data_IF_224490749905
#
_entry.id   IF_224490749905
#
_cell.length_a   1.000
_cell.length_b   1.000
_cell.length_c   1.000
_cell.angle_alpha   90.00
_cell.angle_beta   90.00
_cell.angle_gamma   90.00
#
_symmetry.space_group_name_H-M   'P 1'
#
loop_
_entity.id
_entity.type
_entity.pdbx_description
1 polymer ?
#
# COMPACT_ATOMS: atom_id res chain seq x y z
N UNK A 1 34.41 3.29 -7.01
CA UNK A 1 34.32 4.91 -7.02
C UNK A 1 32.84 5.24 -6.91
N UNK A 2 31.98 4.47 -7.03
CA UNK A 2 30.68 4.60 -6.85
C UNK A 2 30.46 4.18 -5.70
N UNK A 3 30.62 3.38 -5.23
CA UNK A 3 30.34 2.78 -3.86
C UNK A 3 30.55 3.68 -2.42
N UNK A 4 31.85 4.14 -2.73
CA UNK A 4 31.99 5.58 -1.82
C UNK A 4 31.41 7.10 -2.03
N UNK A 5 30.36 7.13 -3.26
CA UNK A 5 29.95 8.14 -3.22
C UNK A 5 28.30 7.62 -2.25
N UNK A 6 27.83 6.61 -2.48
CA UNK A 6 26.58 6.06 -1.70
C UNK A 6 26.67 5.90 -0.35
N UNK A 7 28.39 5.73 -0.02
CA UNK A 7 28.46 5.64 1.27
C UNK A 7 28.25 6.77 2.21
N UNK A 8 28.83 8.12 1.29
CA UNK A 8 28.79 9.45 2.11
C UNK A 8 27.20 10.18 1.79
N UNK A 9 26.43 9.77 1.04
CA UNK A 9 25.22 10.35 0.68
C UNK A 9 24.30 9.52 1.82
N UNK A 10 24.66 7.99 2.74
CA UNK A 10 23.65 7.23 3.05
C UNK A 10 23.81 8.02 5.28
N UNK A 11 25.68 8.55 4.32
CA UNK A 11 25.65 8.95 6.03
C UNK A 11 25.35 10.66 6.46
N UNK A 12 25.31 11.27 5.23
CA UNK A 12 24.69 12.69 5.32
C UNK A 12 23.15 13.01 5.25
N UNK A 13 22.47 11.41 5.14
CA UNK A 13 20.88 11.48 5.04
C UNK A 13 20.51 10.67 6.50
N UNK A 14 21.54 9.98 7.26
CA UNK A 14 21.23 9.52 8.71
C UNK A 14 21.55 10.84 9.78
N UNK A 15 22.78 11.82 9.18
CA UNK A 15 22.73 12.92 9.76
C UNK A 15 21.42 13.66 10.03
N UNK A 16 21.13 14.13 8.86
CA UNK A 16 20.39 14.86 8.59
C UNK A 16 18.54 14.25 9.41
N UNK A 17 18.21 13.14 9.17
CA UNK A 17 17.27 11.89 9.96
C UNK A 17 17.54 12.05 11.80
N UNK A 18 18.67 12.38 11.56
CA UNK A 18 19.17 12.49 13.71
C UNK A 18 18.70 14.54 13.51
N UNK A 19 19.50 15.30 12.66
CA UNK A 19 18.73 16.54 12.96
C UNK A 19 17.01 16.89 12.84
N UNK A 20 16.86 15.92 12.26
CA UNK A 20 14.91 16.26 12.22
C UNK A 20 14.37 15.39 13.60
N UNK A 21 14.94 14.81 13.87
CA UNK A 21 14.79 14.03 14.75
C UNK A 21 14.55 14.47 16.57
N UNK A 22 15.93 15.56 16.40
CA UNK A 22 16.17 16.22 17.54
C UNK A 22 15.27 17.43 17.29
N UNK A 23 14.97 18.17 16.17
CA UNK A 23 14.33 19.08 16.05
C UNK A 23 12.93 18.99 16.37
N UNK A 24 12.29 17.54 16.10
CA UNK A 24 11.20 17.05 16.83
C UNK A 24 10.97 16.77 18.75
N UNK A 25 12.42 16.64 18.97
CA UNK A 25 12.41 16.29 20.29
C UNK A 25 11.76 17.89 21.25
N UNK A 26 13.08 18.70 20.15
CA UNK A 26 12.81 20.36 21.10
C UNK A 26 11.48 21.20 20.63
N UNK A 27 10.67 20.99 19.65
CA UNK A 27 9.56 21.08 19.28
C UNK A 27 8.51 20.73 20.67
N UNK A 28 8.50 18.87 20.49
CA UNK A 28 7.81 18.14 21.64
C UNK A 28 8.08 19.06 23.32
N UNK A 29 8.72 19.27 23.48
CA UNK A 29 9.47 19.94 25.09
C UNK A 29 8.61 21.44 25.08
N UNK A 30 7.92 21.65 23.73
CA UNK A 30 7.18 23.10 24.06
C UNK A 30 5.53 22.99 24.67
N UNK A 31 5.28 22.16 24.61
CA UNK A 31 3.54 21.73 24.51
C UNK A 31 3.27 21.12 25.95
N UNK A 32 2.57 21.51 26.81
CA UNK A 32 2.69 21.44 28.55
C UNK A 32 1.64 19.81 28.86
N UNK A 33 1.84 19.23 27.77
CA UNK A 33 0.74 17.85 27.62
C UNK A 33 1.68 16.85 27.45
N UNK A 34 2.76 16.65 28.31
CA UNK A 34 4.05 15.92 27.33
C UNK A 34 4.68 14.80 28.61
N UNK A 35 3.90 14.40 29.81
CA UNK A 35 4.23 13.14 30.28
C UNK A 35 4.38 11.32 29.28
N UNK A 36 3.07 11.40 29.28
CA UNK A 36 2.76 10.33 28.47
C UNK A 36 3.01 10.20 27.12
N UNK A 37 3.08 11.10 26.15
CA UNK A 37 3.78 10.83 25.07
C UNK A 37 5.37 11.28 24.90
N UNK A 38 5.82 12.08 25.93
CA UNK A 38 7.40 11.43 25.84
C UNK A 38 7.87 10.37 26.62
N UNK A 39 7.08 9.54 27.29
CA UNK A 39 7.33 8.35 27.27
C UNK A 39 7.51 7.17 26.40
N UNK A 40 6.73 7.61 25.74
CA UNK A 40 6.15 6.90 24.28
C UNK A 40 6.88 7.14 23.22
N UNK A 41 7.42 8.55 23.29
CA UNK A 41 8.28 9.20 22.39
C UNK A 41 9.77 8.51 22.60
N UNK A 42 10.32 8.50 23.68
CA UNK A 42 11.76 8.23 24.43
C UNK A 42 11.64 6.59 23.91
N UNK A 43 10.62 5.46 24.46
CA UNK A 43 10.57 4.39 24.16
C UNK A 43 10.95 3.82 22.67
N UNK A 44 10.19 4.73 21.64
CA UNK A 44 10.64 4.47 20.45
C UNK A 44 11.69 4.66 19.97
N UNK A 45 12.51 6.18 20.45
CA UNK A 45 13.47 6.37 20.26
C UNK A 45 14.79 5.57 21.14
N UNK A 46 14.55 4.72 21.74
CA UNK A 46 15.37 3.88 22.69
C UNK A 46 15.35 2.74 21.75
N UNK A 47 13.92 2.42 20.68
CA UNK A 47 14.26 0.76 20.26
C UNK A 47 15.62 1.45 18.63
N UNK A 48 14.65 2.73 18.32
CA UNK A 48 15.47 3.20 16.83
C UNK A 48 17.13 2.99 17.08
N UNK A 49 17.33 2.94 18.12
CA UNK A 49 18.87 3.82 18.74
C UNK A 49 19.93 2.41 18.97
N UNK A 50 19.12 1.21 19.17
CA UNK A 50 19.50 -0.32 19.19
C UNK A 50 19.56 -1.07 18.31
N UNK A 51 19.35 -0.81 16.91
CA UNK A 51 18.89 -1.45 16.01
C UNK A 51 19.90 -1.20 15.04
N UNK A 52 20.87 -2.15 14.74
CA UNK A 52 22.41 -2.47 14.16
C UNK A 52 22.15 -1.43 12.97
N UNK A 53 22.89 -0.39 12.08
CA UNK A 53 23.23 0.63 11.48
C UNK A 53 23.26 0.32 9.31
N UNK A 54 22.84 -1.48 9.55
CA UNK A 54 22.61 -1.82 7.85
C UNK A 54 21.18 -2.67 7.67
N UNK A 55 20.06 -2.84 8.60
CA UNK A 55 19.28 -3.67 8.68
C UNK A 55 17.71 -2.68 8.40
N UNK A 56 17.25 -3.30 7.40
CA UNK A 56 15.78 -2.76 7.29
C UNK A 56 15.02 -1.68 6.98
N UNK A 57 15.74 -0.69 6.38
CA UNK A 57 15.11 0.32 5.58
C UNK A 57 14.08 0.34 4.74
N UNK A 58 13.71 -0.74 3.83
CA UNK A 58 13.07 -1.27 2.93
C UNK A 58 11.63 -1.85 3.66
N UNK A 59 11.48 -2.45 4.86
CA UNK A 59 10.23 -2.97 5.76
C UNK A 59 9.53 -1.97 5.47
N UNK A 60 9.88 -0.87 6.24
CA UNK A 60 9.48 -0.03 7.04
C UNK A 60 8.69 1.27 5.85
N UNK A 61 9.69 1.50 4.82
CA UNK A 61 8.81 2.51 3.62
C UNK A 61 7.58 1.49 3.20
N UNK A 62 7.82 0.44 2.56
CA UNK A 62 6.84 -0.66 1.94
C UNK A 62 5.78 -0.63 2.79
N UNK A 63 5.53 -0.87 4.50
CA UNK A 63 4.67 -0.91 5.44
C UNK A 63 3.97 0.75 5.54
N UNK A 64 4.89 1.57 5.45
CA UNK A 64 4.15 3.10 5.57
C UNK A 64 3.33 3.40 4.26
N UNK A 65 3.83 2.93 2.42
CA UNK A 65 2.84 3.08 1.78
C UNK A 65 1.86 2.29 1.36
N UNK A 66 2.11 0.93 2.08
CA UNK A 66 0.84 0.20 2.31
C UNK A 66 -0.53 0.74 3.07
N UNK A 67 0.47 1.46 4.18
CA UNK A 67 -0.97 1.98 5.03
C UNK A 67 -1.71 3.29 4.73
N UNK A 68 -0.81 3.68 3.67
CA UNK A 68 -1.44 5.16 3.26
C UNK A 68 -2.23 4.52 1.99
N UNK A 69 -1.84 3.84 0.93
CA UNK A 69 -2.68 3.14 -0.08
C UNK A 69 -3.92 2.78 0.66
N UNK A 70 -3.67 2.14 1.60
CA UNK A 70 -5.04 1.29 2.20
C UNK A 70 -6.28 2.58 2.92
N UNK A 71 -5.65 3.61 3.25
CA UNK A 71 -6.56 4.64 4.01
C UNK A 71 -6.70 5.78 2.44
N UNK A 72 -6.23 5.94 1.54
CA UNK A 72 -6.67 6.48 0.57
C UNK A 72 -7.59 5.72 0.12
N UNK A 73 -7.58 4.60 -0.85
CA UNK A 73 -8.49 4.08 -0.97
C UNK A 73 -10.09 3.83 0.00
N UNK A 74 -10.15 3.45 1.30
CA UNK A 74 -11.10 3.28 2.09
C UNK A 74 -11.67 4.47 2.03
N UNK A 75 -11.25 5.73 2.52
CA UNK A 75 -11.70 6.88 2.91
C UNK A 75 -12.55 8.23 1.92
N UNK A 76 -10.70 7.98 0.83
CA UNK A 76 -10.75 8.97 -0.07
C UNK A 76 -11.50 8.85 -1.99
N UNK A 77 -11.39 7.22 -1.97
CA UNK A 77 -11.99 6.72 -3.08
C UNK A 77 -13.47 6.43 -3.09
N UNK A 78 -13.97 6.71 -2.37
CA UNK A 78 -15.81 6.90 -2.32
C UNK A 78 -16.34 7.62 -3.03
N UNK A 79 -15.83 8.87 -2.67
CA UNK A 79 -15.71 10.37 -3.47
C UNK A 79 -15.19 10.51 -4.55
N UNK A 80 -14.16 9.70 -5.14
CA UNK A 80 -14.22 10.00 -6.29
C UNK A 80 -14.83 9.30 -7.24
N UNK A 81 -15.70 8.16 -6.33
CA UNK A 81 -16.88 6.99 -7.15
C UNK A 81 -18.22 7.87 -7.34
N UNK A 82 -18.10 8.85 -7.40
CA UNK A 82 -19.43 9.67 -7.33
C UNK A 82 -19.27 10.26 -9.30
N UNK A 83 -20.00 10.27 -9.88
CA UNK A 83 -20.99 9.02 -9.80
C UNK A 83 -20.47 8.16 -10.19
N UNK A 84 -21.43 6.74 -9.68
CA UNK A 84 -20.76 5.27 -9.56
C UNK A 84 -20.23 4.77 -10.64
N UNK A 85 -18.97 4.23 -10.63
CA UNK A 85 -18.56 3.46 -11.91
C UNK A 85 -19.34 2.46 -12.50
N UNK A 86 -19.55 2.56 -13.89
CA UNK A 86 -20.50 1.86 -14.04
C UNK A 86 -19.66 0.15 -14.16
N UNK A 87 -18.47 0.02 -14.33
CA UNK A 87 -17.52 -1.12 -14.70
C UNK A 87 -16.33 -0.92 -14.64
N UNK A 88 -15.48 -2.00 -14.03
CA UNK A 88 -14.21 -2.29 -13.74
C UNK A 88 -13.16 -0.74 -14.33
N UNK A 89 -13.27 -0.90 -15.63
CA UNK A 89 -12.30 0.17 -16.33
C UNK A 89 -12.10 1.65 -15.77
N UNK A 90 -13.81 2.10 -15.43
CA UNK A 90 -13.86 3.50 -14.63
C UNK A 90 -13.63 3.17 -13.04
N UNK A 91 -14.01 2.71 -12.48
CA UNK A 91 -12.85 2.24 -11.47
C UNK A 91 -11.59 1.89 -11.41
N UNK A 92 -10.43 1.67 -12.47
CA UNK A 92 -9.70 1.54 -12.36
C UNK A 92 -8.54 3.38 -12.68
N UNK A 93 -9.92 3.92 -13.47
CA UNK A 93 -9.26 5.43 -13.92
C UNK A 93 -9.78 6.26 -12.64
N UNK A 94 -10.49 6.06 -11.87
CA UNK A 94 -10.77 7.25 -10.85
C UNK A 94 -9.72 6.61 -9.74
N UNK A 95 -9.23 5.20 -9.47
CA UNK A 95 -8.27 4.99 -8.43
C UNK A 95 -6.63 5.30 -8.90
N UNK A 96 -6.64 5.63 -10.53
CA UNK A 96 -5.41 6.46 -11.36
C UNK A 96 -5.09 7.77 -11.05
N UNK A 97 -6.33 8.43 -11.19
CA UNK A 97 -6.48 9.61 -10.54
C UNK A 97 -6.27 9.97 -9.15
N UNK A 98 -7.20 9.44 -8.48
CA UNK A 98 -6.53 9.26 -7.05
C UNK A 98 -4.90 9.04 -6.50
N UNK A 99 -4.46 8.18 -6.93
CA UNK A 99 -3.34 8.20 -6.73
C UNK A 99 -2.31 8.70 -7.44
N UNK A 100 -2.63 9.75 -8.35
CA UNK A 100 -1.89 11.08 -8.53
C UNK A 100 -1.79 11.84 -8.27
N UNK A 101 -3.56 12.15 -7.58
CA UNK A 101 -3.57 13.64 -6.98
C UNK A 101 -3.14 13.58 -5.71
N UNK A 102 -2.37 12.01 -5.22
CA UNK A 102 -2.05 11.73 -3.68
C UNK A 102 -0.45 11.43 -4.30
N UNK A 103 0.11 12.08 -5.52
CA UNK A 103 1.53 11.94 -5.44
C UNK A 103 2.23 10.52 -5.72
N UNK A 104 1.54 9.71 -5.63
CA UNK A 104 2.06 8.50 -6.22
C UNK A 104 2.06 8.54 -7.78
N UNK A 105 2.92 7.34 -8.56
CA UNK A 105 3.32 7.46 -9.72
C UNK A 105 3.15 5.81 -10.21
N UNK A 106 1.54 4.92 -9.97
CA UNK A 106 1.57 3.94 -10.69
C UNK A 106 2.46 3.36 -11.80
N UNK A 107 2.79 2.50 -11.99
CA UNK A 107 2.54 1.94 -13.42
C UNK A 107 1.50 1.21 -13.73
N UNK A 108 0.73 2.21 -14.68
CA UNK A 108 -0.49 1.54 -14.84
C UNK A 108 -0.75 0.73 -15.78
N UNK A 109 -1.09 0.22 -16.25
CA UNK A 109 -1.34 -0.79 -17.53
C UNK A 109 0.29 -1.17 -18.25
N UNK A 110 1.36 -1.22 -17.87
CA UNK A 110 2.44 -1.10 -17.72
C UNK A 110 3.69 -3.08 -17.81
N UNK A 111 3.27 -3.03 -16.79
CA UNK A 111 3.86 -3.97 -16.67
C UNK A 111 3.51 -5.88 -17.40
N UNK A 112 4.36 -6.32 -17.68
CA UNK A 112 3.49 -7.72 -18.16
C UNK A 112 4.33 -8.92 -16.89
N UNK A 113 3.26 -9.62 -16.07
CA UNK A 113 3.93 -10.35 -15.93
C UNK A 113 3.76 -11.96 -16.52
N UNK A 114 4.79 -12.64 -17.07
CA UNK A 114 4.84 -13.48 -18.29
C UNK A 114 4.31 -15.18 -17.54
N UNK A 115 3.78 -15.74 -17.68
CA UNK A 115 3.28 -16.97 -17.30
C UNK A 115 3.59 -18.21 -18.00
N UNK A 116 3.98 -18.89 -18.48
CA UNK A 116 3.90 -19.55 -20.14
C UNK A 116 3.73 -19.61 -21.35
N UNK A 117 2.46 -18.70 -21.75
CA UNK A 117 2.07 -17.97 -23.08
C UNK A 117 0.68 -17.30 -22.90
N UNK A 118 0.10 -16.94 -21.65
CA UNK A 118 -0.54 -15.63 -21.12
C UNK A 118 0.18 -15.19 -20.26
N UNK A 119 0.68 -13.77 -20.75
CA UNK A 119 0.74 -12.67 -19.79
C UNK A 119 -0.48 -12.30 -19.05
N UNK A 120 -0.46 -12.42 -17.42
CA UNK A 120 -1.25 -11.48 -16.91
C UNK A 120 -0.77 -10.50 -16.38
N UNK A 121 -1.63 -9.19 -15.96
CA UNK A 121 -0.51 -7.70 -16.17
C UNK A 121 -1.90 -7.35 -14.80
N UNK A 122 -1.47 -6.69 -13.12
CA UNK A 122 -1.58 -5.89 -12.71
C UNK A 122 -2.24 -5.18 -13.11
N UNK A 123 -3.60 -4.64 -12.48
CA UNK A 123 -3.94 -2.68 -12.98
C UNK A 123 -2.84 -1.93 -12.91
N UNK A 124 -2.31 -1.99 -11.33
CA UNK A 124 -1.11 -1.30 -11.24
C UNK A 124 -0.38 -1.83 -10.55
N UNK A 125 1.23 -1.25 -10.83
CA UNK A 125 2.17 -1.81 -9.93
C UNK A 125 3.18 -0.84 -9.26
N UNK A 126 4.18 -1.01 -8.11
CA UNK A 126 5.34 -0.35 -7.86
C UNK A 126 5.69 -1.40 -7.83
N UNK A 127 6.76 -1.15 -8.61
CA UNK A 127 7.99 -3.02 -8.86
C UNK A 127 8.90 -2.31 -7.88
N UNK A 128 9.59 -1.21 -7.71
CA UNK A 128 10.43 -0.92 -6.46
C UNK A 128 9.95 -1.62 -5.06
N UNK A 129 9.03 -1.10 -5.32
CA UNK A 129 8.00 -1.87 -3.74
C UNK A 129 7.81 -3.13 -3.35
N UNK A 130 7.80 -3.97 -4.51
CA UNK A 130 6.79 -5.23 -4.85
C UNK A 130 5.38 -5.32 -5.18
N UNK A 131 5.21 -4.12 -5.15
CA UNK A 131 3.41 -4.26 -4.46
C UNK A 131 2.84 -4.16 -6.16
N UNK A 132 1.52 -4.85 -6.09
CA UNK A 132 0.79 -4.98 -7.12
C UNK A 132 -0.84 -4.13 -6.72
N UNK A 133 -1.34 -3.78 -7.45
CA UNK A 133 -2.59 -3.71 -7.68
C UNK A 133 -3.98 -4.27 -8.37
N UNK A 134 -4.80 -4.58 -8.03
CA UNK A 134 -5.94 -5.41 -9.09
C UNK A 134 -7.19 -4.70 -7.77
N UNK A 135 -8.14 -4.52 -9.25
CA UNK A 135 -9.06 -3.67 -8.98
C UNK A 135 -10.60 -4.81 -9.40
N UNK A 136 -11.25 -4.84 -8.23
CA UNK A 136 -12.26 -5.67 -8.80
C UNK A 136 -13.72 -5.09 -9.25
N UNK A 137 -14.77 -5.20 -9.70
CA UNK A 137 -16.04 -4.20 -9.99
C UNK A 137 -17.37 -5.72 -9.85
N UNK A 138 -17.86 -5.18 -8.80
CA UNK A 138 -18.86 -6.13 -8.22
C UNK A 138 -20.39 -5.46 -9.11
N UNK A 139 -20.72 -5.65 -10.46
CA UNK A 139 -22.03 -5.26 -10.74
C UNK A 139 -23.18 -5.80 -10.40
N UNK A 140 -24.23 -5.88 -10.89
CA UNK A 140 -25.75 -6.68 -10.92
C UNK A 140 -25.66 -8.25 -11.07
N UNK A 141 -24.99 -8.37 -12.17
CA UNK A 141 -24.73 -9.33 -12.84
C UNK A 141 -22.88 -10.46 -12.10
N UNK A 142 -22.17 -9.89 -11.84
CA UNK A 142 -21.17 -10.51 -10.83
C UNK A 142 -21.76 -11.50 -9.50
N UNK A 143 -21.31 -12.84 -9.54
CA UNK A 143 -21.31 -13.35 -8.75
C UNK A 143 -19.79 -12.78 -7.48
N UNK A 144 -20.44 -12.85 -6.44
CA UNK A 144 -19.24 -12.68 -5.36
C UNK A 144 -17.97 -14.08 -5.42
N UNK A 145 -18.68 -15.38 -5.62
CA UNK A 145 -17.73 -16.89 -5.72
C UNK A 145 -16.62 -16.57 -7.12
N UNK A 146 -16.90 -15.66 -8.41
CA UNK A 146 -16.13 -15.46 -9.18
C UNK A 146 -15.08 -14.72 -8.79
N UNK A 147 -15.41 -13.54 -7.99
CA UNK A 147 -14.26 -12.33 -7.92
C UNK A 147 -13.15 -13.48 -6.94
N UNK A 148 -13.48 -14.00 -5.76
CA UNK A 148 -12.96 -14.70 -5.57
C UNK A 148 -11.72 -16.01 -6.13
N UNK A 149 -12.69 -16.56 -7.42
CA UNK A 149 -11.56 -16.94 -7.86
C UNK A 149 -10.84 -16.65 -8.89
N UNK A 150 -11.39 -15.45 -9.66
CA UNK A 150 -10.48 -14.27 -10.15
C UNK A 150 -8.77 -13.91 -9.00
N UNK A 151 -9.50 -13.24 -7.85
CA UNK A 151 -8.56 -13.31 -6.87
C UNK A 151 -7.32 -14.12 -6.80
N UNK A 152 -7.66 -15.67 -6.49
CA UNK A 152 -6.45 -16.42 -6.03
C UNK A 152 -6.31 -16.94 -6.97
N UNK A 153 -6.56 -16.97 -8.79
CA UNK A 153 -5.53 -16.62 -10.13
C UNK A 153 -4.53 -15.51 -9.81
N UNK A 154 -5.04 -14.61 -9.68
CA UNK A 154 -4.19 -12.95 -9.32
C UNK A 154 -3.21 -13.33 -8.52
N UNK A 155 -3.05 -13.99 -7.12
CA UNK A 155 -2.22 -14.40 -6.21
C UNK A 155 -1.48 -14.97 -6.80
N UNK A 156 -2.12 -16.20 -7.47
CA UNK A 156 -1.14 -17.39 -8.08
C UNK A 156 -0.07 -17.06 -8.84
N UNK A 157 -0.80 -16.01 -9.90
CA UNK A 157 0.21 -15.02 -11.09
C UNK A 157 0.91 -14.29 -10.40
N UNK A 158 0.70 -13.71 -9.70
CA UNK A 158 1.58 -12.14 -9.13
C UNK A 158 3.04 -12.37 -8.33
N UNK A 159 1.89 -13.26 -7.25
CA UNK A 159 3.01 -13.75 -5.70
C UNK A 159 4.76 -14.27 -6.80
N UNK A 160 4.95 -14.26 -7.94
CA UNK A 160 6.02 -14.54 -8.32
C UNK A 160 6.90 -13.05 -8.66
N UNK A 161 6.46 -12.22 -8.62
CA UNK A 161 7.24 -10.71 -8.56
C UNK A 161 7.10 -9.58 -7.81
N UNK A 162 5.61 -9.61 -7.32
CA UNK A 162 5.31 -9.10 -6.04
C UNK A 162 5.10 -9.51 -4.62
N UNK A 163 5.24 -9.18 -3.52
CA UNK A 163 5.48 -9.72 -2.43
C UNK A 163 3.82 -9.35 -1.40
N UNK A 164 3.21 -8.20 -2.53
CA UNK A 164 1.61 -7.81 -2.07
C UNK A 164 1.43 -7.43 -2.96
N UNK A 165 -0.52 -7.71 -3.08
CA UNK A 165 -1.11 -7.69 -3.76
C UNK A 165 -2.40 -6.99 -2.80
N UNK A 166 -2.86 -5.86 -3.05
CA UNK A 166 -3.74 -4.70 -2.62
C UNK A 166 -4.90 -5.03 -3.26
N UNK A 167 -6.36 -5.79 -3.48
CA UNK A 167 -7.36 -6.19 -3.76
C UNK A 167 -7.93 -4.78 -3.31
N UNK A 168 -8.39 -3.93 -4.43
CA UNK A 168 -9.76 -3.04 -4.43
C UNK A 168 -11.14 -3.26 -4.76
N UNK A 169 -12.09 -3.95 -4.22
CA UNK A 169 -13.54 -4.07 -4.38
C UNK A 169 -14.45 -3.29 -4.54
N UNK A 170 -14.79 -2.76 -5.85
CA UNK A 170 -16.17 -1.83 -5.30
C UNK A 170 -17.23 -3.05 -5.76
N UNK A 171 -18.06 -3.10 -4.13
CA UNK A 171 -19.40 -3.68 -4.17
C UNK A 171 -20.65 -2.49 -4.36
N UNK A 172 -20.87 -2.43 -5.42
CA UNK A 172 -21.83 -1.72 -6.24
C UNK A 172 -23.18 -1.86 -4.92
N UNK A 173 -23.70 -3.12 -5.18
CA UNK A 173 -24.50 -3.57 -4.66
C UNK A 173 -24.76 -4.10 -2.96
N UNK A 174 -23.86 -3.72 -2.42
CA UNK A 174 -23.45 -4.70 -1.51
C UNK A 174 -23.51 -6.18 -0.86
N UNK A 175 -23.07 -6.79 -2.07
CA UNK A 175 -22.89 -8.12 -2.03
C UNK A 175 -22.28 -8.66 -0.91
N UNK A 176 -21.43 -8.25 -0.63
CA UNK A 176 -20.22 -8.69 0.16
C UNK A 176 -20.95 -8.39 1.60
N UNK A 177 -21.51 -9.71 2.39
CA UNK A 177 -22.55 -9.28 3.54
C UNK A 177 -20.90 -9.37 4.72
N UNK A 178 -20.22 -9.92 4.68
CA UNK A 178 -19.12 -10.19 5.81
C UNK A 178 -18.05 -9.76 5.48
N UNK A 179 -17.48 -8.88 5.10
CA UNK A 179 -16.18 -8.24 4.90
C UNK A 179 -15.12 -9.17 5.08
N UNK A 180 -14.86 -9.43 6.48
CA UNK A 180 -13.79 -10.19 7.72
C UNK A 180 -13.70 -11.40 6.97
N UNK A 181 -15.07 -12.17 6.66
CA UNK A 181 -14.70 -13.26 5.94
C UNK A 181 -14.44 -13.73 4.75
N UNK A 182 -14.67 -12.81 3.86
CA UNK A 182 -14.42 -12.37 2.97
C UNK A 182 -12.84 -11.99 2.03
N UNK A 183 -12.34 -11.65 3.15
CA UNK A 183 -11.25 -11.08 3.14
C UNK A 183 -10.26 -11.75 3.94
N UNK A 184 -10.36 -12.73 5.29
CA UNK A 184 -9.30 -13.34 6.05
C UNK A 184 -8.49 -14.38 5.64
N UNK A 185 -8.52 -15.37 4.57
CA UNK A 185 -7.81 -15.92 3.71
C UNK A 185 -6.77 -15.41 2.84
N UNK A 186 -7.39 -14.08 1.90
CA UNK A 186 -5.84 -13.37 1.66
C UNK A 186 -5.27 -12.88 2.78
N UNK A 187 -5.90 -12.16 3.74
CA UNK A 187 -5.14 -11.43 4.25
C UNK A 187 -4.12 -12.28 5.05
N UNK A 188 -4.02 -13.16 5.93
CA UNK A 188 -3.61 -14.75 6.15
C UNK A 188 -2.62 -14.75 5.37
N UNK A 189 -2.31 -14.70 4.06
CA UNK A 189 -1.18 -15.15 2.99
C UNK A 189 -0.84 -13.85 2.61
N UNK A 190 -1.04 -12.35 3.35
CA UNK A 190 0.02 -11.43 3.65
C UNK A 190 -0.59 -10.24 2.11
N UNK A 191 -1.75 -10.08 1.87
CA UNK A 191 -2.67 -9.44 0.99
C UNK A 191 -3.35 -8.42 1.85
N UNK A 192 -3.79 -7.35 1.05
CA UNK A 192 -4.53 -6.60 1.07
C UNK A 192 -6.03 -6.51 0.64
N UNK A 193 -7.23 -6.62 1.36
CA UNK A 193 -8.70 -6.39 0.61
C UNK A 193 -9.38 -5.26 1.24
N UNK A 194 -9.31 -4.40 0.11
CA UNK A 194 -10.20 -3.13 0.67
C UNK A 194 -11.62 -3.23 -0.22
N UNK A 195 -12.96 -3.43 0.25
CA UNK A 195 -14.34 -3.30 -0.17
C UNK A 195 -14.93 -1.82 -0.12
N UNK A 196 -15.52 -1.40 -0.88
CA UNK A 196 -15.69 -0.12 -1.18
C UNK A 196 -17.18 -0.16 -1.53
N UNK A 197 -18.12 0.60 -1.21
CA UNK A 197 -19.27 0.55 -1.48
C UNK A 197 -20.22 1.95 -2.05
#
# INVERSE_FOLDING_TARGET
TDQLILERENQSNFESNIEFVNALIEGVKKVDETDELQKKLLKITSLAKRAPAKMDYIPKIQSSMIGHLSLLFKDKLPIFLDPKPGDEKKLQREMYKLMRVSNYSPNWDSDQVTYSTRGSKPDFTFNEEKIAIEAKYIGKSTRVNNIVEQMAADCTLYSKQYDIIIFVIYDMLSKISDIEVFSDDFQRDGHIVIVVK
#
